data_IF_566581573655
#
_entry.id   IF_566581573655
#
_cell.length_a   1.000
_cell.length_b   1.000
_cell.length_c   1.000
_cell.angle_alpha   90.00
_cell.angle_beta   90.00
_cell.angle_gamma   90.00
#
_symmetry.space_group_name_H-M   'P 1'
#
loop_
_entity.id
_entity.type
_entity.pdbx_description
1 polymer ?
#
# COMPACT_ATOMS: atom_id res chain seq x y z
N UNK A 1 3.62 -8.24 15.94
CA UNK A 1 2.80 -9.04 14.60
C UNK A 1 3.56 -9.76 13.29
N UNK A 2 3.78 -11.22 13.19
CA UNK A 2 4.01 -11.52 12.26
C UNK A 2 3.83 -11.44 11.19
N UNK A 3 3.87 -11.28 9.99
CA UNK A 3 3.62 -11.23 8.09
C UNK A 3 2.49 -10.98 8.15
N UNK A 4 2.06 -9.79 7.34
CA UNK A 4 0.84 -9.56 6.65
C UNK A 4 1.00 -10.38 5.35
N UNK A 5 0.49 -11.76 5.45
CA UNK A 5 0.30 -12.61 4.81
C UNK A 5 -0.71 -12.97 3.69
N UNK A 6 -1.43 -12.41 4.04
CA UNK A 6 -3.10 -12.28 3.26
C UNK A 6 -3.60 -10.63 3.38
N UNK A 7 -5.04 -10.80 2.44
CA UNK A 7 -5.21 -9.96 2.10
C UNK A 7 -5.77 -9.40 3.30
N UNK A 8 -6.87 -10.08 4.15
CA UNK A 8 -7.88 -9.79 4.69
C UNK A 8 -6.89 -9.16 5.95
N UNK A 9 -5.61 -9.45 6.48
CA UNK A 9 -4.78 -8.34 7.22
C UNK A 9 -4.78 -7.37 6.56
N UNK A 10 -3.99 -7.60 5.72
CA UNK A 10 -3.31 -6.08 4.47
C UNK A 10 -4.50 -5.58 4.71
N UNK A 11 -6.19 -5.04 4.51
CA UNK A 11 -6.47 -3.86 4.45
C UNK A 11 -6.70 -3.41 6.20
N UNK A 12 -6.14 -4.40 7.05
CA UNK A 12 -6.49 -3.90 8.75
C UNK A 12 -4.85 -3.14 9.19
N UNK A 13 -4.15 -3.47 8.34
CA UNK A 13 -3.08 -3.16 8.59
C UNK A 13 -2.67 -1.79 8.12
N UNK A 14 -3.12 -1.48 6.86
CA UNK A 14 -3.33 -0.47 5.70
C UNK A 14 -4.21 0.76 6.63
N UNK A 15 -5.28 0.29 7.45
CA UNK A 15 -6.23 1.12 8.14
C UNK A 15 -5.40 1.50 9.29
N UNK A 16 -4.86 1.15 10.14
CA UNK A 16 -3.94 0.95 11.02
C UNK A 16 -3.00 1.95 10.32
N UNK A 17 -1.71 1.98 9.55
CA UNK A 17 -1.08 2.32 8.48
C UNK A 17 -1.68 4.04 8.57
N UNK A 18 -3.18 4.06 8.00
CA UNK A 18 -2.90 5.20 7.64
C UNK A 18 -3.51 6.61 9.30
N UNK A 19 -4.38 5.48 10.29
CA UNK A 19 -4.74 6.25 11.00
C UNK A 19 -3.22 6.91 11.64
N UNK A 20 -2.19 6.29 12.08
CA UNK A 20 -1.16 6.31 12.58
C UNK A 20 -0.23 7.75 11.50
N UNK A 21 -0.63 7.75 10.50
CA UNK A 21 0.27 8.51 9.37
C UNK A 21 -1.13 10.13 9.61
N UNK A 22 -2.15 10.11 9.71
CA UNK A 22 -3.07 11.07 9.94
C UNK A 22 -2.28 12.00 11.22
N UNK A 23 -1.62 11.10 12.36
CA UNK A 23 -1.01 11.73 13.65
C UNK A 23 -0.11 12.50 13.34
N UNK A 24 0.83 12.57 12.36
CA UNK A 24 2.04 12.87 11.85
C UNK A 24 1.90 14.82 11.51
N UNK A 25 1.94 15.50 12.31
CA UNK A 25 1.64 17.39 12.28
C UNK A 25 3.01 17.27 12.12
N UNK A 26 3.31 18.41 10.77
CA UNK A 26 4.90 18.52 10.61
C UNK A 26 4.71 19.90 10.62
N UNK A 27 4.93 20.80 11.55
CA UNK A 27 4.77 22.45 11.74
C UNK A 27 5.20 23.10 10.66
N UNK A 28 6.42 23.02 9.94
CA UNK A 28 6.75 23.49 8.55
C UNK A 28 5.97 23.69 7.53
N UNK A 29 4.83 22.62 7.63
CA UNK A 29 3.93 22.29 6.49
C UNK A 29 2.38 22.82 6.72
N UNK A 30 2.53 23.44 7.78
CA UNK A 30 0.95 23.23 8.38
C UNK A 30 -0.05 23.26 7.49
N UNK A 31 -0.78 23.68 6.60
CA UNK A 31 -1.38 23.32 5.92
C UNK A 31 -1.51 21.45 4.74
N UNK A 32 -0.15 21.20 4.77
CA UNK A 32 -0.42 20.23 3.96
C UNK A 32 -0.11 18.87 4.88
N UNK A 33 -1.49 18.05 4.88
CA UNK A 33 -1.51 16.96 4.99
C UNK A 33 -0.63 15.68 4.88
N UNK A 34 0.36 14.76 5.47
CA UNK A 34 0.94 14.16 4.99
C UNK A 34 0.30 12.86 4.64
N UNK A 35 0.04 12.52 3.47
CA UNK A 35 -0.56 11.67 2.54
C UNK A 35 0.17 10.16 2.05
N UNK A 36 -0.50 9.02 1.86
CA UNK A 36 0.25 8.29 1.46
C UNK A 36 -0.97 7.26 0.12
N UNK A 37 -0.30 7.10 -0.81
CA UNK A 37 -0.29 6.27 -1.84
C UNK A 37 0.22 4.92 -2.04
N UNK A 38 -0.01 3.80 -1.76
CA UNK A 38 0.15 2.81 -1.55
C UNK A 38 0.05 1.35 -2.43
N UNK A 39 1.01 0.47 -2.79
CA UNK A 39 0.73 -0.33 -3.86
C UNK A 39 1.47 -1.77 -3.36
N UNK A 40 0.37 -2.73 -2.95
CA UNK A 40 1.13 -4.00 -2.08
C UNK A 40 0.87 -5.52 -3.60
N UNK A 41 1.33 -6.28 -2.89
CA UNK A 41 1.53 -7.30 -3.92
C UNK A 41 1.65 -8.70 -3.16
N UNK A 42 1.02 -9.86 -3.63
CA UNK A 42 1.15 -11.39 -2.54
C UNK A 42 1.75 -12.29 -3.74
N UNK A 43 2.77 -12.89 -3.01
CA UNK A 43 3.55 -14.02 -3.78
C UNK A 43 2.21 -15.07 -3.59
N UNK A 44 1.60 -15.91 -4.11
CA UNK A 44 0.62 -17.39 -3.88
C UNK A 44 1.91 -18.67 -3.86
N UNK A 45 3.33 -18.22 -4.18
CA UNK A 45 3.93 -19.54 -4.05
C UNK A 45 3.42 -20.48 -5.77
N UNK A 46 2.90 -20.47 -6.26
CA UNK A 46 2.64 -21.10 -7.44
C UNK A 46 2.89 -20.85 -9.09
N UNK A 47 3.35 -19.67 -9.24
CA UNK A 47 3.58 -19.14 -10.07
C UNK A 47 5.05 -18.89 -10.31
N UNK A 48 6.33 -19.17 -11.50
CA UNK A 48 7.82 -19.14 -11.05
C UNK A 48 7.95 -17.46 -11.44
N UNK A 49 7.76 -16.55 -10.55
CA UNK A 49 8.09 -15.18 -10.34
C UNK A 49 9.65 -14.55 -10.23
N UNK A 50 10.02 -13.94 -10.69
CA UNK A 50 11.14 -13.34 -10.13
C UNK A 50 10.42 -12.43 -8.95
N UNK A 51 11.79 -11.79 -8.12
CA UNK A 51 11.43 -10.75 -7.04
C UNK A 51 10.86 -9.09 -8.42
N UNK A 52 11.72 -9.26 -9.18
CA UNK A 52 11.06 -7.98 -10.38
C UNK A 52 10.16 -8.19 -10.66
N UNK A 53 9.54 -8.93 -11.04
CA UNK A 53 8.24 -8.92 -11.74
C UNK A 53 6.84 -8.61 -10.16
N UNK A 54 7.22 -9.43 -9.24
CA UNK A 54 6.27 -8.95 -7.80
C UNK A 54 6.45 -7.78 -7.46
N UNK A 55 7.52 -6.88 -8.13
CA UNK A 55 7.80 -5.35 -7.54
C UNK A 55 6.97 -4.63 -8.89
N UNK A 56 7.09 -4.83 -9.45
CA UNK A 56 6.18 -4.10 -10.84
C UNK A 56 5.00 -4.59 -10.60
N UNK A 57 4.66 -5.66 -10.22
CA UNK A 57 3.25 -5.60 -9.94
C UNK A 57 2.33 -4.79 -8.77
N UNK A 58 3.88 -4.74 -7.40
CA UNK A 58 2.81 -3.64 -7.04
C UNK A 58 3.34 -2.62 -7.06
N UNK A 59 4.12 -1.96 -7.87
CA UNK A 59 4.32 -0.41 -8.55
C UNK A 59 3.22 -0.03 -9.61
N UNK A 60 2.76 -1.11 -10.54
CA UNK A 60 1.47 -0.69 -10.79
C UNK A 60 0.11 -0.51 -10.22
N UNK A 61 0.10 -1.17 -9.02
CA UNK A 61 -0.96 -1.23 -8.14
C UNK A 61 -0.90 0.16 -6.89
N UNK A 62 0.41 0.39 -7.19
CA UNK A 62 0.74 2.10 -6.50
C UNK A 62 0.40 2.92 -7.68
N UNK A 63 0.05 2.97 -8.81
CA UNK A 63 0.35 4.06 -9.88
C UNK A 63 -1.73 4.01 -9.54
N UNK A 64 -2.18 2.95 -9.22
CA UNK A 64 -4.02 3.16 -9.56
C UNK A 64 -3.88 3.85 -8.10
N UNK A 65 -3.18 3.47 -7.09
CA UNK A 65 -3.56 4.48 -6.09
C UNK A 65 -3.29 5.81 -5.77
N UNK A 66 -2.63 6.52 -6.78
CA UNK A 66 -2.25 7.79 -6.88
C UNK A 66 -3.06 8.46 -7.76
N UNK A 67 -4.27 7.87 -8.11
CA UNK A 67 -5.21 8.35 -9.14
C UNK A 67 -6.14 8.59 -7.49
N UNK A 68 -6.39 7.99 -6.80
CA UNK A 68 -7.32 8.82 -5.76
C UNK A 68 -7.13 9.53 -4.73
N UNK A 69 -7.26 10.71 -4.79
CA UNK A 69 -7.14 11.83 -3.39
C UNK A 69 -6.70 11.47 -2.31
N UNK A 70 -6.19 11.59 -1.30
CA UNK A 70 -6.12 11.36 -0.13
C UNK A 70 -4.93 10.23 0.15
N UNK A 71 -5.44 9.12 0.97
CA UNK A 71 -4.77 7.75 1.09
C UNK A 71 -5.54 6.88 0.44
N UNK A 72 -4.70 6.24 0.00
CA UNK A 72 -5.32 5.32 -0.95
C UNK A 72 -3.99 4.05 -0.87
N UNK A 73 -4.89 2.56 -0.87
CA UNK A 73 -3.96 1.54 -0.77
C UNK A 73 -4.39 0.51 -1.71
N UNK A 74 -3.80 -0.19 -2.80
CA UNK A 74 -4.51 -1.20 -3.71
C UNK A 74 -3.25 -2.46 -3.44
N UNK A 75 -4.14 -3.56 -3.71
CA UNK A 75 -3.29 -4.51 -3.66
C UNK A 75 -3.56 -5.24 -5.67
N UNK A 76 -1.99 -5.60 -6.02
CA UNK A 76 -2.56 -6.11 -7.32
C UNK A 76 -3.03 -7.36 -7.23
N UNK A 77 -4.30 -7.31 -8.20
CA UNK A 77 -4.74 -8.63 -8.30
C UNK A 77 -4.46 -8.46 -10.26
N UNK A 78 -4.07 -9.93 -10.52
CA UNK A 78 -4.34 -10.61 -11.91
C UNK A 78 -5.70 -11.10 -12.56
N UNK A 79 -5.76 -10.03 -13.18
CA UNK A 79 -7.49 -10.13 -13.92
C UNK A 79 -7.37 -11.64 -14.19
#
# INVERSE_FOLDING_TARGET
>A
MPGVTNRKYANSFFKRLFENLKQIHVESIDNHPVVLSLGACFFDGKEDLSFDELYCRADSAMYESKKMDGFSATIFRKK
#
